data_IF_364372847603
#
_entry.id   IF_364372847603
#
_cell.length_a   1.000
_cell.length_b   1.000
_cell.length_c   1.000
_cell.angle_alpha   90.00
_cell.angle_beta   90.00
_cell.angle_gamma   90.00
#
_symmetry.space_group_name_H-M   'P 1'
#
loop_
_entity.id
_entity.type
_entity.pdbx_description
1 polymer ?
#
# COMPACT_ATOMS: atom_id res chain seq x y z
N UNK A 1 -8.42 -24.64 15.45
CA UNK A 1 -8.10 -23.43 15.04
C UNK A 1 -9.32 -22.56 14.96
N UNK A 2 -9.12 -21.20 15.50
CA UNK A 2 -10.36 -20.17 15.53
C UNK A 2 -10.12 -19.22 14.65
N UNK A 3 -11.12 -19.08 13.34
CA UNK A 3 -10.69 -17.59 12.52
C UNK A 3 -12.06 -16.42 12.79
N UNK A 4 -11.44 -15.32 12.87
CA UNK A 4 -12.15 -14.15 12.56
C UNK A 4 -11.98 -13.66 11.15
N UNK A 5 -13.50 -13.52 10.95
CA UNK A 5 -13.74 -13.17 9.49
C UNK A 5 -14.90 -12.39 9.30
N UNK A 6 -14.61 -11.20 8.26
CA UNK A 6 -15.76 -10.23 8.40
C UNK A 6 -16.63 -9.94 6.82
N UNK A 7 -17.61 -10.07 6.88
CA UNK A 7 -18.79 -10.19 5.75
C UNK A 7 -19.27 -8.50 5.61
N UNK A 8 -18.92 -7.62 4.08
CA UNK A 8 -19.31 -6.63 4.18
C UNK A 8 -21.33 -6.62 4.03
N UNK A 9 -22.01 -5.52 3.53
CA UNK A 9 -23.51 -5.84 3.33
C UNK A 9 -24.06 -6.83 2.46
N UNK A 10 -22.80 -7.28 1.36
CA UNK A 10 -23.22 -8.04 -0.30
C UNK A 10 -22.48 -9.41 0.34
N UNK A 11 -22.15 -9.48 1.29
CA UNK A 11 -21.20 -11.40 1.07
C UNK A 11 -20.04 -10.96 1.13
N UNK A 12 -19.09 -10.04 0.43
CA UNK A 12 -18.40 -10.13 0.32
C UNK A 12 -17.14 -10.11 1.31
N UNK A 13 -16.30 -11.20 1.36
CA UNK A 13 -14.74 -11.51 2.34
C UNK A 13 -14.13 -9.85 2.48
N UNK A 14 -14.28 -8.97 3.61
CA UNK A 14 -13.49 -7.63 3.89
C UNK A 14 -12.10 -8.40 4.16
N UNK A 15 -12.24 -8.83 5.13
CA UNK A 15 -10.65 -9.53 6.41
C UNK A 15 -11.25 -10.64 6.87
N UNK A 16 -9.90 -11.26 7.52
CA UNK A 16 -9.79 -12.65 7.73
C UNK A 16 -8.42 -12.79 8.07
N UNK A 17 -8.43 -13.73 9.81
CA UNK A 17 -7.32 -14.03 10.33
C UNK A 17 -7.44 -15.13 11.41
N UNK A 18 -6.45 -15.85 11.92
CA UNK A 18 -6.44 -17.20 13.16
C UNK A 18 -6.78 -15.68 13.88
N UNK A 19 -7.15 -16.17 15.13
CA UNK A 19 -7.75 -15.73 16.21
C UNK A 19 -6.76 -16.40 17.46
N UNK A 20 -7.19 -17.73 17.45
CA UNK A 20 -6.74 -18.50 18.77
C UNK A 20 -6.83 -19.92 18.24
N UNK A 21 -5.88 -20.59 18.43
CA UNK A 21 -6.05 -21.99 18.97
C UNK A 21 -6.50 -22.93 20.00
N UNK A 22 -6.24 -22.32 20.86
CA UNK A 22 -7.23 -22.47 22.27
C UNK A 22 -8.05 -21.56 22.20
N UNK A 23 -9.14 -22.41 23.20
CA UNK A 23 -10.92 -22.10 23.17
C UNK A 23 -10.48 -21.20 24.50
N UNK A 24 -10.08 -21.30 25.33
CA UNK A 24 -10.07 -20.92 26.92
C UNK A 24 -9.46 -19.02 25.98
N UNK A 25 -9.21 -18.95 25.68
CA UNK A 25 -8.50 -17.49 25.10
C UNK A 25 -9.45 -16.92 24.14
N UNK A 26 -10.29 -17.98 23.28
CA UNK A 26 -11.07 -17.31 22.23
C UNK A 26 -12.13 -15.77 22.75
N UNK A 27 -12.90 -15.82 23.55
CA UNK A 27 -13.77 -14.95 23.83
C UNK A 27 -12.89 -13.40 24.41
N UNK A 28 -11.32 -13.80 24.84
CA UNK A 28 -10.70 -12.05 24.79
C UNK A 28 -10.15 -12.07 23.56
N UNK A 29 -9.90 -13.14 22.92
CA UNK A 29 -9.45 -12.85 21.23
C UNK A 29 -10.04 -12.24 20.22
N UNK A 30 -11.81 -12.56 20.65
CA UNK A 30 -12.49 -12.27 19.74
C UNK A 30 -12.92 -10.87 19.81
N UNK A 31 -13.27 -10.91 21.15
CA UNK A 31 -13.49 -9.45 21.83
C UNK A 31 -11.95 -8.19 21.57
N UNK A 32 -11.36 -8.80 21.30
CA UNK A 32 -10.24 -7.74 20.79
C UNK A 32 -10.07 -7.57 19.42
N UNK A 33 -10.42 -8.50 18.44
CA UNK A 33 -10.63 -8.54 17.35
C UNK A 33 -11.79 -7.59 17.21
N UNK A 34 -13.18 -7.39 17.46
CA UNK A 34 -14.01 -6.90 17.44
C UNK A 34 -13.84 -5.29 17.05
N UNK A 35 -13.25 -5.39 18.35
CA UNK A 35 -13.17 -3.75 19.34
C UNK A 35 -11.56 -2.89 17.93
N UNK A 36 -10.59 -4.36 18.08
CA UNK A 36 -9.81 -3.36 16.54
C UNK A 36 -10.25 -3.08 15.04
N UNK A 37 -11.34 -4.18 14.73
CA UNK A 37 -12.17 -3.34 13.63
C UNK A 37 -12.65 -2.35 13.61
N UNK A 38 -13.21 -1.96 14.49
CA UNK A 38 -14.20 -0.76 15.13
C UNK A 38 -13.08 0.23 15.30
N UNK A 39 -12.00 0.57 15.68
CA UNK A 39 -10.94 1.77 15.81
C UNK A 39 -10.48 1.94 14.75
N UNK A 40 -10.36 0.76 13.47
CA UNK A 40 -10.48 1.23 12.19
C UNK A 40 -11.05 2.12 11.63
N UNK A 41 -12.25 1.51 11.58
CA UNK A 41 -13.56 2.12 10.91
C UNK A 41 -13.70 3.25 11.20
N UNK A 42 -13.80 3.53 12.77
CA UNK A 42 -14.13 5.11 13.38
C UNK A 42 -13.61 6.17 12.53
N UNK A 43 -12.18 5.88 11.63
CA UNK A 43 -11.79 6.87 10.82
C UNK A 43 -12.43 7.12 9.92
N UNK A 44 -13.29 6.27 9.24
CA UNK A 44 -14.06 6.67 8.11
C UNK A 44 -15.49 7.73 8.39
N UNK A 45 -15.92 7.78 7.56
CA UNK A 45 -16.92 9.09 7.59
C UNK A 45 -18.66 8.34 8.38
N UNK A 46 -18.34 6.95 7.83
CA UNK A 46 -19.38 6.20 8.70
C UNK A 46 -19.08 4.47 9.17
N UNK A 47 -20.06 4.10 10.04
CA UNK A 47 -19.52 2.40 10.26
C UNK A 47 -20.27 1.56 9.15
N UNK A 48 -19.61 1.02 8.30
CA UNK A 48 -20.26 0.29 7.07
C UNK A 48 -21.21 -1.21 7.83
N UNK A 49 -22.28 -1.34 7.18
CA UNK A 49 -22.91 -2.27 7.28
C UNK A 49 -22.10 -4.10 7.44
N UNK A 50 -20.99 -4.31 8.44
CA UNK A 50 -20.55 -5.22 8.51
C UNK A 50 -20.89 -6.43 9.36
N UNK A 51 -20.83 -7.79 9.06
CA UNK A 51 -21.04 -8.86 10.30
C UNK A 51 -19.64 -9.50 10.49
N UNK A 52 -18.80 -9.54 11.66
CA UNK A 52 -18.10 -10.10 12.25
C UNK A 52 -18.23 -11.37 12.41
N UNK A 53 -17.86 -12.75 12.56
CA UNK A 53 -17.59 -13.90 12.59
C UNK A 53 -16.64 -14.25 13.08
N UNK A 54 -16.71 -15.71 13.92
CA UNK A 54 -15.72 -16.30 14.58
C UNK A 54 -16.01 -17.79 14.44
N UNK A 55 -15.07 -18.47 13.84
CA UNK A 55 -15.74 -20.08 13.58
C UNK A 55 -14.37 -21.00 13.86
N UNK A 56 -14.62 -22.30 14.33
CA UNK A 56 -14.13 -23.26 14.31
C UNK A 56 -13.44 -23.74 13.02
N UNK A 57 -12.22 -24.07 12.90
CA UNK A 57 -11.63 -24.23 11.56
C UNK A 57 -10.82 -25.68 11.71
N UNK A 58 -11.45 -27.00 11.25
CA UNK A 58 -10.30 -27.99 10.56
C UNK A 58 -9.65 -28.12 9.86
N UNK A 59 -8.06 -27.98 9.96
CA UNK A 59 -6.66 -27.94 9.56
C UNK A 59 -5.98 -26.94 10.36
N UNK A 60 -4.71 -27.58 9.95
CA UNK A 60 -3.78 -26.75 10.79
C UNK A 60 -2.77 -26.19 9.83
N UNK A 61 -2.86 -25.84 8.70
CA UNK A 61 -1.77 -24.62 7.95
C UNK A 61 -2.73 -23.57 8.00
N UNK A 62 -2.19 -22.51 8.45
CA UNK A 62 -2.85 -21.03 8.39
C UNK A 62 -2.81 -20.34 6.97
N UNK A 63 -1.19 -20.51 6.62
CA UNK A 63 -1.25 -20.43 5.27
C UNK A 63 -2.38 -20.51 4.13
N UNK A 64 -3.87 -20.58 4.65
CA UNK A 64 -4.91 -20.87 3.94
C UNK A 64 -6.35 -20.47 4.31
N UNK A 65 -5.53 -19.69 5.08
CA UNK A 65 -7.35 -18.92 5.92
C UNK A 65 -8.10 -18.59 4.80
N UNK A 66 -7.68 -17.50 4.13
CA UNK A 66 -8.62 -16.64 3.11
C UNK A 66 -9.11 -17.70 2.19
N UNK A 67 -8.52 -18.63 1.81
CA UNK A 67 -9.25 -20.14 0.64
C UNK A 67 -10.00 -20.71 1.54
N UNK A 68 -9.82 -21.08 2.99
CA UNK A 68 -11.07 -21.99 3.66
C UNK A 68 -12.00 -21.15 4.18
N UNK A 69 -11.99 -19.81 4.37
CA UNK A 69 -13.31 -18.98 4.62
C UNK A 69 -13.69 -18.45 3.48
N UNK A 70 -13.55 -18.76 1.92
CA UNK A 70 -14.11 -18.40 0.81
C UNK A 70 -14.18 -19.60 0.30
N UNK A 71 -14.17 -20.79 0.77
CA UNK A 71 -14.74 -21.64 0.51
C UNK A 71 -16.06 -22.32 1.53
N UNK A 72 -16.20 -21.64 2.81
CA UNK A 72 -17.16 -21.96 3.78
C UNK A 72 -18.24 -20.62 3.18
N UNK A 73 -17.90 -19.55 2.59
CA UNK A 73 -18.74 -18.47 2.05
C UNK A 73 -19.42 -18.70 0.84
N UNK A 74 -18.68 -20.13 -0.20
CA UNK A 74 -19.26 -20.86 -1.47
C UNK A 74 -20.07 -21.89 -1.26
N UNK A 75 -20.33 -22.23 0.02
CA UNK A 75 -20.80 -23.70 0.41
C UNK A 75 -22.10 -23.09 1.33
N UNK A 76 -22.36 -22.18 1.71
CA UNK A 76 -23.28 -21.72 2.07
C UNK A 76 -23.42 -21.74 3.71
N UNK A 77 -22.15 -22.39 4.61
CA UNK A 77 -21.88 -22.91 5.45
C UNK A 77 -21.36 -21.94 6.66
N UNK A 78 -22.20 -20.83 6.59
CA UNK A 78 -21.53 -20.11 7.44
C UNK A 78 -22.78 -19.55 8.65
N UNK A 79 -22.54 -19.26 9.74
CA UNK A 79 -23.69 -19.50 11.04
C UNK A 79 -24.46 -18.63 10.16
N UNK A 80 -25.49 -18.24 9.80
CA UNK A 80 -26.41 -16.93 9.50
C UNK A 80 -26.88 -16.04 10.37
N UNK A 81 -26.79 -16.34 11.37
CA UNK A 81 -26.90 -15.41 12.88
C UNK A 81 -26.43 -15.77 13.94
N UNK A 82 -24.98 -16.00 14.30
CA UNK A 82 -24.11 -15.86 15.15
C UNK A 82 -22.89 -15.05 14.90
N UNK A 83 -23.11 -14.12 14.69
CA UNK A 83 -22.70 -12.80 14.22
C UNK A 83 -22.26 -11.41 15.24
N UNK A 84 -21.81 -10.42 14.82
CA UNK A 84 -21.67 -9.22 15.77
C UNK A 84 -21.49 -8.27 14.48
N UNK A 85 -22.40 -7.35 14.77
CA UNK A 85 -22.54 -6.34 13.16
C UNK A 85 -21.55 -5.27 14.61
N UNK A 86 -20.69 -4.79 13.34
CA UNK A 86 -19.53 -3.94 13.34
C UNK A 86 -20.17 -2.74 14.41
N UNK A 87 -21.98 -2.29 13.96
CA UNK A 87 -22.25 -0.96 14.78
C UNK A 87 -22.57 -0.92 15.88
N UNK A 88 -23.04 -2.65 16.44
CA UNK A 88 -23.12 -2.88 17.75
C UNK A 88 -22.22 -2.48 18.40
N UNK A 89 -20.79 -2.82 18.14
CA UNK A 89 -19.60 -3.46 18.85
C UNK A 89 -18.86 -1.48 18.76
N UNK A 90 -19.55 -0.97 17.72
CA UNK A 90 -19.11 0.33 17.69
C UNK A 90 -19.55 1.69 18.64
N UNK A 91 -20.82 1.07 19.04
CA UNK A 91 -21.99 1.95 20.16
C UNK A 91 -21.02 1.08 21.22
N UNK A 92 -20.93 0.11 21.37
CA UNK A 92 -20.56 -0.15 23.03
C UNK A 92 -18.83 0.25 23.02
N UNK A 93 -18.45 0.66 21.99
CA UNK A 93 -16.78 1.18 21.96
C UNK A 93 -17.07 2.49 22.48
N UNK A 94 -18.05 3.41 22.23
CA UNK A 94 -18.13 4.86 21.69
C UNK A 94 -18.94 5.03 23.41
N UNK A 95 -19.77 4.19 23.97
CA UNK A 95 -20.70 4.54 25.04
C UNK A 95 -20.28 3.92 26.33
N UNK A 96 -19.83 2.72 26.54
CA UNK A 96 -19.37 1.71 27.27
C UNK A 96 -18.07 2.42 28.42
N UNK A 97 -18.42 2.36 29.88
CA UNK A 97 -17.50 2.85 30.92
C UNK A 97 -16.10 2.29 30.86
N UNK A 98 -15.46 3.21 30.36
CA UNK A 98 -13.92 3.07 29.91
C UNK A 98 -12.93 2.03 31.15
N UNK A 99 -13.50 2.62 32.90
CA UNK A 99 -13.46 1.49 33.75
C UNK A 99 -13.77 0.26 33.78
N UNK A 100 -14.58 -0.12 33.35
CA UNK A 100 -15.69 -1.70 32.76
C UNK A 100 -15.02 -2.23 31.54
N UNK A 101 -14.53 -1.57 30.84
CA UNK A 101 -14.07 -2.07 29.57
C UNK A 101 -13.34 -3.34 29.56
N UNK A 102 -13.63 -4.55 29.31
CA UNK A 102 -12.62 -5.61 28.94
C UNK A 102 -12.91 -5.77 27.42
N UNK A 103 -11.65 -6.34 26.72
CA UNK A 103 -11.41 -6.76 25.16
C UNK A 103 -12.36 -8.14 25.33
N UNK A 104 -13.18 -8.20 25.55
CA UNK A 104 -14.23 -9.80 25.57
C UNK A 104 -15.20 -9.90 24.47
N UNK A 105 -15.71 -10.88 24.09
CA UNK A 105 -17.28 -11.04 23.46
C UNK A 105 -18.01 -11.11 24.60
N UNK A 106 -17.86 -11.81 25.57
CA UNK A 106 -19.16 -11.39 26.74
C UNK A 106 -19.36 -10.14 27.05
N UNK A 107 -18.19 -9.23 27.12
CA UNK A 107 -18.57 -7.86 27.66
C UNK A 107 -19.15 -7.69 26.77
N UNK A 108 -19.15 -7.44 25.66
CA UNK A 108 -19.68 -7.08 23.79
C UNK A 108 -21.39 -7.22 24.22
N UNK A 109 -21.40 -8.15 24.38
CA UNK A 109 -22.77 -8.98 24.34
C UNK A 109 -23.21 -8.56 25.65
N UNK A 110 -22.91 -8.68 26.82
CA UNK A 110 -23.27 -8.16 28.20
C UNK A 110 -23.59 -6.61 28.24
N UNK A 111 -22.92 -5.82 27.59
CA UNK A 111 -22.89 -4.31 27.40
C UNK A 111 -24.49 -3.99 25.94
N UNK A 112 -24.43 -4.68 25.56
CA UNK A 112 -25.41 -4.82 24.28
C UNK A 112 -26.91 -4.72 24.74
N UNK A 113 -26.74 -6.67 25.90
CA UNK A 113 -28.25 -6.63 26.36
C UNK A 113 -29.02 -6.14 27.54
N UNK A 114 -27.76 -5.30 28.17
CA UNK A 114 -28.28 -4.02 29.02
C UNK A 114 -28.43 -3.05 28.72
N UNK A 115 -27.90 -2.41 27.34
CA UNK A 115 -28.89 -1.61 26.70
C UNK A 115 -29.95 -1.97 25.61
N UNK A 116 -30.57 -3.27 25.67
CA UNK A 116 -31.71 -3.39 25.00
C UNK A 116 -32.55 -3.47 26.34
N UNK A 117 -32.25 -3.47 27.36
CA UNK A 117 -32.90 -3.83 28.29
C UNK A 117 -33.40 -2.37 28.99
N UNK A 118 -32.73 -1.57 28.52
CA UNK A 118 -32.67 -0.08 29.08
C UNK A 118 -33.74 0.88 27.75
N UNK A 119 -34.56 1.44 28.32
CA UNK A 119 -35.52 1.71 26.90
C UNK A 119 -34.43 3.41 26.76
N UNK A 120 -34.04 3.87 27.30
CA UNK A 120 -33.69 4.85 26.96
C UNK A 120 -31.80 4.75 25.96
N UNK A 121 -31.67 3.44 26.42
CA UNK A 121 -30.29 3.36 26.04
C UNK A 121 -30.47 2.60 24.36
N UNK A 122 -31.21 1.73 25.00
CA UNK A 122 -31.58 1.39 22.99
C UNK A 122 -32.21 1.90 21.93
N UNK A 123 -32.85 3.24 22.54
CA UNK A 123 -33.18 4.01 21.63
C UNK A 123 -32.06 5.11 20.91
N UNK A 124 -31.11 5.04 22.10
CA UNK A 124 -30.08 5.45 21.25
C UNK A 124 -28.74 4.74 20.20
N UNK A 125 -29.34 3.49 20.66
CA UNK A 125 -28.38 2.47 19.93
C UNK A 125 -29.35 2.43 18.30
N UNK A 126 -30.58 2.58 18.59
CA UNK A 126 -31.51 2.83 17.31
C UNK A 126 -31.22 3.72 16.50
N UNK A 127 -30.77 5.17 17.13
CA UNK A 127 -30.30 6.54 17.02
C UNK A 127 -29.12 6.35 16.17
N UNK A 128 -28.04 5.63 16.96
CA UNK A 128 -26.71 5.12 16.25
C UNK A 128 -26.40 4.74 15.15
N UNK A 129 -27.51 3.38 14.67
CA UNK A 129 -27.88 2.50 13.79
C UNK A 129 -28.22 3.73 12.12
N UNK A 130 -29.58 4.57 12.85
CA UNK A 130 -30.11 5.13 11.60
C UNK A 130 -29.15 6.23 11.35
N UNK A 131 -28.52 6.68 12.05
CA UNK A 131 -27.19 7.61 11.72
C UNK A 131 -26.21 6.70 10.63
N UNK A 132 -25.44 5.93 10.67
CA UNK A 132 -24.68 5.20 10.17
C UNK A 132 -25.33 4.80 8.40
N UNK A 133 -26.60 3.99 9.34
CA UNK A 133 -27.36 3.65 7.54
C UNK A 133 -27.72 5.07 7.11
N UNK A 134 -28.56 5.99 7.21
CA UNK A 134 -29.01 7.04 6.78
C UNK A 134 -27.48 7.87 5.84
N UNK A 135 -25.97 7.75 7.11
CA UNK A 135 -24.78 7.97 6.26
C UNK A 135 -24.88 7.07 4.81
N UNK A 136 -24.92 5.67 4.51
CA UNK A 136 -24.39 5.01 4.06
C UNK A 136 -25.12 4.84 2.61
N UNK A 137 -26.22 5.40 3.12
CA UNK A 137 -27.65 5.46 1.85
C UNK A 137 -27.39 6.61 1.13
N UNK A 138 -26.49 7.58 1.83
CA UNK A 138 -26.40 9.01 1.46
C UNK A 138 -25.04 9.36 0.28
N UNK A 139 -25.86 8.40 -1.22
CA UNK A 139 -25.15 8.65 -1.90
C UNK A 139 -24.70 9.89 -2.66
N UNK A 140 -25.46 10.41 -2.58
CA UNK A 140 -25.34 11.92 -3.29
C UNK A 140 -24.29 12.73 -3.21
N UNK A 141 -23.95 13.06 -2.00
CA UNK A 141 -22.76 13.54 -1.21
C UNK A 141 -21.27 12.75 -0.78
N UNK A 142 -21.20 12.00 -1.88
CA UNK A 142 -19.77 11.04 -0.98
C UNK A 142 -18.46 11.95 -1.77
N UNK A 143 -17.70 11.40 -0.35
CA UNK A 143 -16.92 12.01 -0.62
C UNK A 143 -15.31 10.85 -1.19
N UNK A 144 -14.85 10.57 -2.26
CA UNK A 144 -14.43 9.68 -2.77
C UNK A 144 -12.57 10.39 -2.95
N UNK A 145 -11.78 9.42 -2.30
CA UNK A 145 -10.02 9.48 -2.55
C UNK A 145 -9.82 8.95 -4.09
N UNK A 146 -9.25 9.76 -4.41
CA UNK A 146 -8.52 8.95 -6.40
C UNK A 146 -7.49 9.60 -6.18
N UNK A 147 -6.74 8.26 -6.36
CA UNK A 147 -5.02 8.16 -6.56
C UNK A 147 -4.57 7.84 -8.06
N UNK A 148 -4.48 8.58 -8.55
CA UNK A 148 -3.66 8.94 -9.98
C UNK A 148 -2.27 8.91 -10.11
N UNK A 149 -2.05 7.79 -11.08
CA UNK A 149 -0.65 7.43 -11.15
C UNK A 149 -0.51 7.56 -13.24
N UNK A 150 0.18 7.16 -13.45
CA UNK A 150 0.61 6.93 -14.99
C UNK A 150 -0.10 5.63 -15.41
N UNK A 151 -0.52 4.78 -14.44
CA UNK A 151 -1.65 3.40 -14.80
C UNK A 151 -2.90 3.56 -15.00
N UNK A 152 -3.20 5.15 -14.57
CA UNK A 152 -4.85 5.64 -14.38
C UNK A 152 -4.82 5.77 -13.09
N UNK A 153 -5.82 5.59 -12.48
CA UNK A 153 -7.33 6.41 -11.35
C UNK A 153 -7.34 5.26 -10.72
N UNK A 154 -7.30 4.99 -9.30
CA UNK A 154 -7.96 4.13 -8.67
C UNK A 154 -8.83 4.49 -7.52
N UNK A 155 -10.24 4.66 -6.75
CA UNK A 155 -11.02 5.41 -6.33
C UNK A 155 -10.99 4.23 -5.27
N UNK A 156 -11.44 5.38 -4.15
CA UNK A 156 -11.35 4.67 -2.47
C UNK A 156 -12.75 5.63 -2.25
N UNK A 157 -13.42 4.54 -1.24
CA UNK A 157 -14.56 5.29 -0.73
C UNK A 157 -14.10 5.79 0.79
N UNK A 158 -14.81 6.46 1.34
CA UNK A 158 -14.64 7.20 2.72
C UNK A 158 -14.56 6.56 3.70
N UNK A 159 -14.90 5.05 3.89
CA UNK A 159 -15.03 4.51 5.18
C UNK A 159 -14.26 4.17 5.56
N UNK A 160 -13.65 3.48 7.29
CA UNK A 160 -11.95 3.37 7.40
C UNK A 160 -11.30 2.25 6.66
N UNK A 161 -12.00 1.43 6.12
CA UNK A 161 -11.21 0.14 5.31
C UNK A 161 -10.68 0.97 4.09
N UNK A 162 -11.53 2.04 3.33
CA UNK A 162 -11.29 2.74 2.50
C UNK A 162 -9.93 3.53 2.62
N UNK A 163 -10.04 4.19 3.70
CA UNK A 163 -8.53 5.17 4.46
C UNK A 163 -7.38 3.98 3.99
N UNK A 164 -7.73 3.21 5.02
CA UNK A 164 -6.80 1.83 4.61
C UNK A 164 -6.15 1.56 3.56
N UNK A 165 -6.96 1.47 2.56
CA UNK A 165 -6.71 1.00 1.35
C UNK A 165 -5.76 2.01 0.55
N UNK A 166 -6.20 3.28 0.88
CA UNK A 166 -5.22 4.52 0.48
C UNK A 166 -4.05 4.16 0.93
N UNK A 167 -3.88 4.18 2.24
CA UNK A 167 -2.77 4.38 2.54
C UNK A 167 -1.87 2.97 1.96
N UNK A 168 -2.46 2.22 2.08
CA UNK A 168 -1.83 0.80 1.49
C UNK A 168 -1.62 0.66 0.15
N UNK A 169 -1.87 1.24 -0.60
CA UNK A 169 -1.98 1.65 -1.96
C UNK A 169 -0.88 3.06 -2.05
N UNK A 170 -0.74 3.66 -1.45
CA UNK A 170 0.34 4.96 -0.92
C UNK A 170 1.88 3.71 -0.89
N UNK A 171 1.86 2.99 0.10
CA UNK A 171 2.97 2.41 0.67
C UNK A 171 3.42 1.35 -0.49
N UNK A 172 2.37 1.21 -1.63
CA UNK A 172 2.68 0.17 -2.82
C UNK A 172 3.62 0.71 -3.94
N UNK A 173 2.89 2.03 -3.80
CA UNK A 173 3.65 2.85 -4.67
C UNK A 173 5.09 3.32 -4.50
N UNK A 174 5.48 3.73 -3.48
CA UNK A 174 6.41 3.64 -2.69
C UNK A 174 7.63 2.90 -2.47
N UNK A 175 7.47 1.12 -2.09
CA UNK A 175 7.81 0.29 -2.36
C UNK A 175 8.56 -0.11 -4.05
N UNK A 176 7.73 0.39 -4.69
CA UNK A 176 7.75 -0.06 -5.75
C UNK A 176 8.22 1.76 -6.54
N UNK A 177 8.40 2.81 -5.45
CA UNK A 177 8.91 4.09 -6.44
C UNK A 177 9.97 3.95 -7.38
N UNK A 178 10.95 3.13 -7.63
CA UNK A 178 12.25 3.17 -8.83
C UNK A 178 11.59 2.13 -9.63
N UNK A 179 10.88 1.73 -9.61
CA UNK A 179 10.01 0.30 -10.30
C UNK A 179 9.79 0.51 -12.12
N UNK A 180 9.62 -0.09 -13.09
CA UNK A 180 9.58 0.07 -14.43
C UNK A 180 7.73 0.33 -14.78
N UNK A 181 6.79 0.01 -13.40
CA UNK A 181 5.75 0.53 -13.58
C UNK A 181 5.22 1.76 -13.51
N UNK A 182 5.89 2.79 -13.01
CA UNK A 182 6.47 4.25 -13.05
C UNK A 182 7.13 4.85 -13.66
N UNK A 183 7.51 3.99 -15.21
CA UNK A 183 8.23 4.60 -16.13
C UNK A 183 7.79 6.06 -17.15
N UNK A 184 6.56 5.88 -16.85
CA UNK A 184 5.60 6.74 -17.98
C UNK A 184 4.47 7.90 -16.82
N UNK A 185 5.38 7.87 -15.27
CA UNK A 185 4.46 8.27 -14.17
C UNK A 185 5.15 9.66 -13.56
N UNK A 186 4.90 11.16 -14.40
CA UNK A 186 5.84 11.81 -14.06
C UNK A 186 5.47 12.70 -12.36
N UNK A 187 3.71 12.36 -12.00
CA UNK A 187 3.58 13.23 -10.77
C UNK A 187 2.24 11.74 -10.50
N UNK A 188 2.47 11.76 -8.99
CA UNK A 188 1.57 10.80 -8.14
C UNK A 188 0.55 12.14 -8.16
N UNK A 189 -0.96 12.25 -7.88
CA UNK A 189 -1.76 13.20 -7.40
C UNK A 189 -2.71 12.21 -6.38
N UNK A 190 -3.04 12.55 -5.64
CA UNK A 190 -3.86 12.31 -4.73
C UNK A 190 -5.66 13.44 -4.91
N UNK A 191 -6.74 13.00 -4.74
CA UNK A 191 -7.42 14.13 -5.46
C UNK A 191 -8.75 13.52 -3.79
N UNK A 192 -9.56 14.83 -3.57
CA UNK A 192 -10.82 14.64 -2.79
C UNK A 192 -11.78 15.33 -3.38
N UNK A 193 -12.74 14.76 -4.08
CA UNK A 193 -14.21 14.98 -4.64
C UNK A 193 -15.25 14.48 -3.93
N UNK A 194 -16.39 15.16 -3.72
CA UNK A 194 -17.63 14.69 -3.51
C UNK A 194 -18.20 14.62 -5.26
N UNK A 195 -19.05 13.47 -5.51
CA UNK A 195 -19.37 13.22 -6.09
C UNK A 195 -21.02 12.61 -6.19
N UNK A 196 -22.11 12.64 -6.59
CA UNK A 196 -23.53 12.28 -6.93
C UNK A 196 -23.11 11.21 -7.89
N UNK A 197 -22.40 10.35 -8.78
CA UNK A 197 -22.37 9.73 -9.81
C UNK A 197 -22.01 8.77 -8.83
N UNK A 198 -23.55 7.36 -9.12
CA UNK A 198 -23.66 6.39 -8.30
C UNK A 198 -22.73 4.86 -9.29
N UNK A 199 -22.00 5.47 -10.39
CA UNK A 199 -21.13 4.00 -10.94
C UNK A 199 -20.01 4.54 -10.29
N UNK A 200 -19.31 6.21 -9.87
CA UNK A 200 -17.99 6.04 -9.63
C UNK A 200 -17.90 5.54 -8.07
N UNK A 201 -19.12 6.16 -6.81
CA UNK A 201 -19.20 5.50 -5.35
C UNK A 201 -19.25 4.17 -6.13
N UNK A 202 -19.99 3.60 -6.69
CA UNK A 202 -19.59 2.03 -7.17
C UNK A 202 -18.23 1.28 -7.11
N UNK A 203 -17.76 2.08 -7.74
CA UNK A 203 -16.44 1.77 -8.20
C UNK A 203 -15.44 2.03 -7.65
N UNK A 204 -15.87 2.84 -6.48
CA UNK A 204 -14.74 3.13 -5.00
C UNK A 204 -15.04 2.09 -4.05
N UNK A 205 -16.85 1.24 -3.56
CA UNK A 205 -16.74 0.60 -2.54
C UNK A 205 -16.08 -1.37 -3.33
N UNK A 206 -16.11 -0.86 -4.54
CA UNK A 206 -15.29 -2.83 -4.80
C UNK A 206 -13.62 -2.56 -4.59
N UNK A 207 -12.97 -1.26 -3.99
CA UNK A 207 -11.87 -1.07 -3.74
C UNK A 207 -11.14 -2.64 -2.63
N UNK A 208 -12.16 -2.69 -1.89
CA UNK A 208 -11.42 -4.44 -1.22
C UNK A 208 -11.19 -5.41 -1.69
N UNK A 209 -11.33 -5.67 -3.03
CA UNK A 209 -11.11 -6.81 -4.19
C UNK A 209 -9.38 -6.85 -4.53
N UNK A 210 -9.19 -5.35 -4.70
CA UNK A 210 -7.93 -5.34 -4.90
C UNK A 210 -6.94 -5.57 -4.17
N UNK A 211 -6.86 -5.81 -2.52
CA UNK A 211 -6.27 -5.93 -1.78
C UNK A 211 -6.14 -7.37 -1.09
N UNK A 212 -5.71 -8.09 -0.40
CA UNK A 212 -5.68 -8.98 0.13
C UNK A 212 -6.17 -8.75 1.76
N UNK A 213 -7.55 -9.67 2.07
CA UNK A 213 -8.68 -9.71 2.93
C UNK A 213 -7.29 -10.18 4.49
N UNK A 214 -6.68 -9.77 4.93
CA UNK A 214 -5.16 -9.93 6.40
C UNK A 214 -4.64 -8.73 6.55
N UNK A 215 -4.20 -8.51 7.66
CA UNK A 215 -3.67 -7.69 8.52
C UNK A 215 -2.74 -6.80 7.79
N UNK A 216 -2.02 -7.54 6.48
CA UNK A 216 -0.85 -6.79 5.88
C UNK A 216 -1.80 -5.56 4.72
N UNK A 217 -3.49 -5.97 4.54
CA UNK A 217 -3.81 -5.07 3.12
C UNK A 217 -2.90 -4.97 2.13
N UNK A 218 -2.55 -5.74 1.48
CA UNK A 218 -1.57 -5.37 0.54
C UNK A 218 -2.19 -5.15 -0.82
N UNK A 219 -1.64 -4.35 -1.23
CA UNK A 219 -2.37 -4.09 -2.74
C UNK A 219 -1.90 -5.44 -3.96
N UNK A 220 -2.89 -5.66 -4.84
CA UNK A 220 -2.75 -7.03 -5.94
C UNK A 220 -2.79 -6.25 -7.03
N UNK A 221 -1.84 -5.87 -7.72
CA UNK A 221 -1.84 -4.90 -8.97
C UNK A 221 -3.19 -6.01 -9.79
N UNK A 222 -2.68 -7.40 -10.36
CA UNK A 222 -3.65 -7.88 -11.06
C UNK A 222 -4.87 -7.99 -10.61
N UNK A 223 -5.71 -7.86 -9.56
CA UNK A 223 -7.29 -7.53 -9.19
C UNK A 223 -7.47 -6.25 -9.37
N UNK A 224 -6.76 -5.16 -9.95
CA UNK A 224 -6.83 -3.57 -9.78
C UNK A 224 -7.22 -3.26 -11.52
N UNK A 225 -8.23 -2.72 -11.72
CA UNK A 225 -9.08 -1.73 -12.80
C UNK A 225 -8.92 -0.80 -12.66
N UNK A 226 -7.69 0.40 -13.43
CA UNK A 226 -7.27 1.69 -13.23
C UNK A 226 -8.77 2.11 -14.61
N UNK A 227 -9.00 3.50 -13.97
CA UNK A 227 -9.94 3.84 -14.65
C UNK A 227 -9.26 5.07 -15.34
N UNK A 228 -9.49 6.02 -16.33
CA UNK A 228 -9.46 6.85 -17.05
C UNK A 228 -9.33 8.05 -16.08
N UNK A 229 -8.43 9.40 -16.98
CA UNK A 229 -8.04 10.33 -15.93
C UNK A 229 -9.17 11.43 -16.06
N UNK A 230 -9.59 11.24 -17.21
CA UNK A 230 -10.76 12.11 -17.51
C UNK A 230 -11.78 12.36 -16.55
N UNK A 231 -12.27 11.04 -15.69
CA UNK A 231 -13.25 11.50 -14.74
C UNK A 231 -12.77 12.19 -13.87
N UNK A 232 -11.44 12.68 -13.26
CA UNK A 232 -10.53 14.08 -12.69
C UNK A 232 -10.70 15.36 -13.50
N UNK A 233 -11.51 15.44 -14.46
CA UNK A 233 -11.55 16.68 -15.57
C UNK A 233 -12.12 17.43 -14.41
N UNK A 234 -11.53 18.74 -14.08
CA UNK A 234 -12.04 19.98 -13.15
C UNK A 234 -11.50 19.96 -11.97
N UNK A 235 -11.28 18.73 -11.27
CA UNK A 235 -10.64 18.41 -10.39
C UNK A 235 -9.30 19.16 -9.70
N UNK A 236 -9.21 19.49 -8.96
CA UNK A 236 -7.72 19.82 -8.82
C UNK A 236 -6.91 18.99 -7.54
N UNK A 237 -5.45 18.58 -7.67
CA UNK A 237 -5.09 17.39 -6.42
C UNK A 237 -4.85 18.24 -5.72
N UNK A 238 -5.02 17.70 -4.41
CA UNK A 238 -4.66 17.93 -3.17
C UNK A 238 -3.45 17.92 -2.67
N UNK A 239 -2.60 16.83 -3.10
CA UNK A 239 -1.31 16.55 -2.99
C UNK A 239 -1.03 15.87 -3.88
N UNK A 240 0.43 16.24 -4.78
CA UNK A 240 1.29 15.48 -6.00
C UNK A 240 2.61 15.48 -5.66
N UNK A 241 3.26 14.30 -5.92
CA UNK A 241 4.53 13.91 -5.70
C UNK A 241 5.13 13.42 -6.73
N UNK A 242 6.06 14.36 -7.37
CA UNK A 242 7.36 14.21 -8.29
C UNK A 242 8.08 12.75 -8.03
N UNK A 243 7.21 12.06 -8.97
CA UNK A 243 7.56 10.65 -9.36
C UNK A 243 9.21 10.53 -10.31
N UNK A 244 9.88 11.51 -10.32
CA UNK A 244 11.21 11.47 -11.08
C UNK A 244 12.07 10.30 -9.73
N UNK A 245 12.79 9.57 -10.65
CA UNK A 245 13.49 8.32 -9.62
C UNK A 245 14.60 8.81 -9.20
N UNK A 246 14.36 9.32 -8.10
CA UNK A 246 15.61 9.60 -7.43
C UNK A 246 15.56 9.86 -5.40
N UNK A 247 16.46 9.24 -4.66
CA UNK A 247 16.27 9.17 -3.25
C UNK A 247 15.69 10.26 -2.76
N UNK A 248 15.52 11.50 -3.26
CA UNK A 248 15.22 12.75 -2.98
C UNK A 248 13.50 12.86 -2.87
N UNK A 249 13.42 12.65 -3.97
CA UNK A 249 11.55 12.71 -4.33
C UNK A 249 10.94 11.29 -3.74
N UNK A 250 11.52 10.20 -3.59
CA UNK A 250 11.26 9.17 -2.88
C UNK A 250 11.03 9.52 -1.44
N UNK A 251 12.33 10.14 -0.78
CA UNK A 251 12.05 10.63 0.92
C UNK A 251 11.09 11.47 0.77
N UNK A 252 10.42 12.42 0.06
CA UNK A 252 9.81 13.22 -0.25
C UNK A 252 8.19 12.80 -0.11
N UNK A 253 7.82 11.83 -0.94
CA UNK A 253 6.68 11.53 -1.20
C UNK A 253 6.45 10.56 0.34
N UNK A 254 7.70 9.50 0.68
CA UNK A 254 7.31 9.02 1.84
C UNK A 254 7.19 10.15 3.48
N UNK A 255 7.68 10.95 3.50
CA UNK A 255 7.23 12.08 4.42
C UNK A 255 5.66 13.04 3.94
N UNK A 256 5.49 13.28 2.80
CA UNK A 256 3.92 13.78 2.76
C UNK A 256 3.15 12.84 3.05
N UNK A 257 3.27 11.51 2.74
CA UNK A 257 2.06 10.65 3.12
C UNK A 257 2.26 9.64 4.31
N UNK A 258 3.56 9.97 5.12
CA UNK A 258 3.81 9.38 6.34
C UNK A 258 4.09 7.87 6.50
N UNK A 259 4.49 7.99 5.08
CA UNK A 259 4.51 6.31 4.55
C UNK A 259 6.09 5.83 5.34
N UNK A 260 6.33 4.51 5.74
CA UNK A 260 7.60 3.17 6.25
C UNK A 260 8.30 3.39 5.01
N UNK A 261 9.91 3.71 5.18
CA UNK A 261 10.63 3.10 4.12
C UNK A 261 11.56 1.94 4.19
N UNK A 262 10.99 1.53 3.05
CA UNK A 262 11.13 -0.08 2.81
C UNK A 262 12.70 -0.02 2.27
N UNK A 263 13.27 -1.30 2.42
CA UNK A 263 14.86 -1.32 2.67
C UNK A 263 15.03 -1.40 1.15
N UNK A 264 14.74 -1.87 0.01
CA UNK A 264 14.69 -2.07 -1.41
C UNK A 264 14.42 -0.51 -1.94
N UNK A 265 13.56 0.53 -1.75
CA UNK A 265 13.40 1.67 -2.42
C UNK A 265 15.00 2.38 -1.94
N UNK A 266 14.88 1.99 -0.34
CA UNK A 266 16.31 3.10 -0.26
C UNK A 266 17.69 2.26 -0.54
N UNK A 267 17.96 1.28 -0.72
CA UNK A 267 19.08 0.87 -1.40
C UNK A 267 19.17 1.13 -2.87
N UNK A 268 17.81 0.85 -3.43
CA UNK A 268 18.22 1.32 -5.15
C UNK A 268 18.32 3.17 -5.08
N UNK A 269 17.80 3.63 -3.96
CA UNK A 269 18.12 5.40 -4.11
C UNK A 269 19.51 5.46 -4.34
N UNK A 270 20.88 4.63 -3.21
CA UNK A 270 21.54 4.94 -2.67
C UNK A 270 22.34 4.45 -3.95
N UNK A 271 22.19 3.23 -4.40
CA UNK A 271 23.13 2.75 -6.09
C UNK A 271 23.01 3.49 -6.65
N UNK A 272 21.80 4.69 -7.41
CA UNK A 272 21.05 5.07 -8.34
C UNK A 272 22.33 6.45 -7.84
N UNK A 273 22.62 6.92 -7.04
CA UNK A 273 23.37 8.36 -6.77
C UNK A 273 25.09 7.43 -6.64
N UNK A 274 25.12 6.82 -6.24
CA UNK A 274 26.58 6.25 -6.41
C UNK A 274 26.68 5.56 -8.19
N UNK A 275 26.26 5.35 -8.80
CA UNK A 275 25.70 5.48 -10.23
C UNK A 275 26.22 6.56 -11.11
N UNK A 276 25.65 7.94 -11.02
CA UNK A 276 25.71 9.14 -11.76
C UNK A 276 27.00 9.77 -10.75
N UNK A 277 27.46 9.39 -9.29
CA UNK A 277 28.70 10.36 -8.97
C UNK A 277 29.77 9.49 -9.02
N UNK A 278 29.84 8.34 -9.02
CA UNK A 278 31.15 7.76 -8.43
C UNK A 278 31.69 8.26 -7.34
N UNK A 279 30.82 9.02 -6.16
CA UNK A 279 31.30 9.19 -5.15
C UNK A 279 30.94 8.46 -3.49
N UNK A 280 31.74 8.01 -3.35
CA UNK A 280 31.42 6.79 -2.01
C UNK A 280 31.39 7.69 -0.84
N UNK A 281 31.84 9.18 -0.65
CA UNK A 281 31.37 9.61 0.83
C UNK A 281 30.38 9.71 0.77
N UNK A 282 29.01 9.53 -0.22
CA UNK A 282 27.78 9.65 -0.24
C UNK A 282 27.08 8.81 0.04
N UNK A 283 27.64 7.52 0.40
CA UNK A 283 27.25 6.37 1.33
C UNK A 283 26.85 6.28 3.05
N UNK A 284 25.75 5.70 3.01
CA UNK A 284 25.41 6.15 4.46
C UNK A 284 26.24 5.41 5.43
N UNK A 285 26.84 5.95 6.54
CA UNK A 285 27.77 5.22 7.54
C UNK A 285 27.36 3.90 8.44
N UNK A 286 25.87 4.25 8.48
CA UNK A 286 25.19 2.90 8.91
C UNK A 286 24.97 2.16 8.07
N UNK A 287 24.61 0.52 8.84
CA UNK A 287 24.65 -0.92 8.56
C UNK A 287 23.53 -1.14 7.84
N UNK A 288 22.59 -0.01 6.99
CA UNK A 288 21.00 -0.22 7.08
C UNK A 288 21.29 0.09 4.92
N UNK A 289 22.75 -0.17 4.43
CA UNK A 289 22.90 -0.46 3.33
C UNK A 289 23.38 -1.84 2.99
N UNK A 290 22.86 -2.46 2.49
CA UNK A 290 23.36 -4.03 2.13
C UNK A 290 24.26 -4.30 1.32
N UNK A 291 24.48 -3.25 0.35
CA UNK A 291 25.53 -3.54 -0.54
C UNK A 291 26.85 -2.79 -0.11
N UNK A 292 27.08 -2.67 1.21
CA UNK A 292 28.54 -1.61 1.63
C UNK A 292 29.73 -2.40 1.10
N UNK A 293 29.42 -3.96 1.14
CA UNK A 293 30.78 -4.89 1.20
C UNK A 293 31.11 -4.76 -0.51
N UNK A 294 30.11 -4.81 -0.75
CA UNK A 294 30.19 -4.62 -2.90
C UNK A 294 31.19 -3.59 -2.83
N UNK A 295 32.00 -2.13 -2.14
CA UNK A 295 31.92 -1.36 -2.29
C UNK A 295 33.27 -0.85 -1.36
N UNK A 296 33.87 -1.80 -0.45
CA UNK A 296 34.59 -1.80 0.69
C UNK A 296 36.00 -1.75 -0.41
N UNK A 297 36.40 -2.70 -1.14
CA UNK A 297 37.39 -2.18 -1.93
C UNK A 297 37.97 -1.35 -2.61
N UNK A 298 36.79 -0.72 -3.12
CA UNK A 298 37.35 0.80 -3.73
C UNK A 298 37.14 1.79 -2.46
N UNK A 299 36.34 1.71 -1.35
CA UNK A 299 36.94 2.39 -0.09
C UNK A 299 38.26 2.45 -0.14
N UNK A 300 38.72 1.61 0.39
CA UNK A 300 39.85 1.17 1.27
C UNK A 300 41.14 1.73 0.13
N UNK A 301 40.64 1.58 -1.05
CA UNK A 301 42.00 2.13 -2.70
C UNK A 301 41.81 3.51 -2.22
N UNK A 302 40.60 4.17 -2.38
CA UNK A 302 40.68 5.63 -2.51
C UNK A 302 41.16 6.15 -0.67
N UNK A 303 40.95 5.76 0.56
CA UNK A 303 41.71 5.79 1.48
C UNK A 303 43.28 5.49 1.46
N UNK A 304 43.59 4.97 1.02
CA UNK A 304 45.00 4.54 0.86
C UNK A 304 46.08 5.54 0.02
N UNK A 305 45.28 5.68 -1.23
CA UNK A 305 46.02 6.40 -2.14
C UNK A 305 45.39 7.80 -1.52
N UNK A 306 46.49 9.18 -1.17
CA UNK A 306 47.07 10.31 -0.99
C UNK A 306 45.80 10.93 -2.20
N UNK A 307 44.49 10.72 -2.52
CA UNK A 307 44.14 11.04 -3.36
C UNK A 307 42.81 12.53 -2.91
N UNK A 308 42.86 12.22 -2.25
CA UNK A 308 41.56 13.56 -1.22
C UNK A 308 41.78 15.25 -1.91
N UNK A 309 43.22 15.35 -2.85
CA UNK A 309 43.91 16.31 -3.58
C UNK A 309 43.75 16.47 -5.29
N UNK A 310 43.11 15.19 -5.73
CA UNK A 310 43.33 14.82 -7.34
C UNK A 310 41.92 14.18 -7.77
N UNK A 311 40.83 14.82 -7.15
CA UNK A 311 39.72 14.36 -7.85
C UNK A 311 39.80 14.72 -9.58
N UNK A 312 40.55 15.07 -10.17
CA UNK A 312 40.65 15.62 -11.40
C UNK A 312 41.76 14.58 -11.96
N UNK A 313 42.56 14.02 -11.32
CA UNK A 313 43.40 12.83 -12.10
C UNK A 313 42.79 11.50 -12.75
N UNK A 314 43.80 11.17 -13.87
CA UNK A 314 43.12 10.23 -14.45
C UNK A 314 42.70 8.96 -13.54
N UNK A 315 43.40 8.46 -12.41
CA UNK A 315 43.48 7.23 -11.54
C UNK A 315 41.61 7.83 -10.54
N UNK A 316 41.81 9.01 -9.87
CA UNK A 316 40.20 9.82 -9.69
C UNK A 316 39.13 9.27 -10.31
N UNK A 317 39.16 9.78 -11.49
CA UNK A 317 38.32 9.56 -12.77
C UNK A 317 38.00 7.71 -13.17
N UNK A 318 38.77 7.38 -12.66
CA UNK A 318 39.16 6.04 -13.15
C UNK A 318 38.35 5.02 -11.93
N UNK A 319 38.90 5.53 -10.56
CA UNK A 319 38.10 4.63 -9.26
C UNK A 319 36.54 5.33 -9.20
N UNK A 320 35.83 6.19 -10.00
CA UNK A 320 34.89 7.20 -9.63
C UNK A 320 33.80 6.24 -11.04
N UNK A 321 34.53 5.56 -11.72
CA UNK A 321 33.75 5.38 -12.91
C UNK A 321 33.63 3.65 -12.18
N UNK A 322 34.70 3.09 -12.13
CA UNK A 322 34.27 1.45 -10.97
C UNK A 322 33.63 1.66 -10.39
N UNK A 323 33.26 2.79 -9.25
CA UNK A 323 31.92 2.91 -8.48
C UNK A 323 30.66 2.87 -9.30
N UNK A 324 30.79 3.66 -10.13
CA UNK A 324 29.75 3.73 -11.36
C UNK A 324 29.47 2.59 -11.78
N UNK A 325 29.87 1.75 -12.42
CA UNK A 325 30.01 0.68 -12.91
C UNK A 325 29.62 -0.72 -12.08
N UNK A 326 30.28 -0.51 -10.75
CA UNK A 326 29.49 -1.52 -9.80
C UNK A 326 27.99 -1.36 -9.42
N UNK A 327 27.89 0.31 -8.87
CA UNK A 327 26.39 0.52 -8.52
C UNK A 327 25.68 0.31 -9.98
N UNK A 328 25.87 0.16 -10.87
CA UNK A 328 24.95 -0.09 -12.35
C UNK A 328 24.68 -1.67 -12.08
N UNK A 329 25.71 -2.23 -11.88
CA UNK A 329 25.34 -3.97 -12.26
C UNK A 329 25.13 -4.60 -11.66
N UNK A 330 24.43 -3.90 -10.37
CA UNK A 330 23.73 -4.55 -8.87
C UNK A 330 22.23 -3.91 -9.17
N UNK A 331 22.00 -2.98 -9.52
CA UNK A 331 20.82 -2.30 -10.18
C UNK A 331 20.57 -3.10 -11.57
N UNK A 332 20.94 -3.47 -12.14
CA UNK A 332 20.92 -4.17 -13.39
C UNK A 332 20.28 -6.00 -13.15
N UNK A 333 21.48 -6.12 -12.08
CA UNK A 333 21.18 -7.50 -11.93
C UNK A 333 20.33 -8.23 -10.68
N UNK A 334 20.57 -7.39 -9.77
CA UNK A 334 19.48 -7.73 -8.64
C UNK A 334 18.36 -7.03 -8.36
N UNK A 335 18.13 -5.71 -9.00
CA UNK A 335 16.80 -5.03 -9.24
C UNK A 335 16.48 -4.98 -10.63
N UNK A 336 14.66 -4.53 -10.44
CA UNK A 336 14.27 -4.15 -11.50
C UNK A 336 13.55 -2.79 -11.29
N UNK A 337 14.67 -1.87 -12.05
CA UNK A 337 14.91 -0.64 -12.20
C UNK A 337 14.40 0.20 -13.09
N UNK A 338 13.37 1.41 -13.15
CA UNK A 338 13.48 2.10 -14.50
C UNK A 338 14.77 2.80 -14.60
N UNK A 339 15.08 2.99 -16.04
CA UNK A 339 16.56 3.97 -16.49
C UNK A 339 17.23 2.53 -16.29
N UNK A 340 17.12 1.25 -16.07
CA UNK A 340 18.51 0.81 -15.72
C UNK A 340 18.35 -1.05 -16.34
N UNK A 341 17.24 -0.68 -17.50
CA UNK A 341 17.21 -2.13 -17.81
C UNK A 341 18.09 -2.71 -18.88
N UNK A 342 18.22 -4.18 -18.97
CA UNK A 342 19.30 -4.46 -19.69
C UNK A 342 18.46 -4.37 -21.09
N UNK A 343 19.79 -4.51 -21.81
CA UNK A 343 19.06 -4.23 -23.74
C UNK A 343 18.46 -5.29 -23.96
N UNK A 344 17.66 -5.09 -24.40
CA UNK A 344 17.05 -6.00 -25.15
C UNK A 344 17.14 -7.03 -26.52
N UNK A 345 17.39 -7.90 -26.94
CA UNK A 345 17.66 -8.15 -27.97
C UNK A 345 18.00 -7.63 -29.23
N UNK A 346 15.90 -6.97 -29.00
CA UNK A 346 16.06 -6.14 -30.13
C UNK A 346 16.78 -4.39 -30.04
N UNK A 347 17.09 -3.54 -29.35
CA UNK A 347 18.10 -3.05 -28.91
C UNK A 347 19.02 -3.32 -29.30
N UNK A 348 20.24 -4.43 -29.22
CA UNK A 348 21.31 -4.39 -29.62
C UNK A 348 21.48 -4.51 -31.27
N UNK A 349 20.20 -4.85 -32.01
CA UNK A 349 20.13 -4.73 -33.68
C UNK A 349 19.75 -3.52 -33.90
N UNK A 350 19.50 -2.46 -33.00
CA UNK A 350 18.90 -0.97 -33.32
C UNK A 350 20.08 -0.13 -33.13
N UNK A 351 21.28 -0.36 -32.33
CA UNK A 351 22.50 0.41 -31.70
C UNK A 351 23.58 -0.30 -32.50
N UNK A 352 23.51 -1.57 -33.66
CA UNK A 352 24.73 -1.04 -34.92
C UNK A 352 24.03 -0.71 -35.61
N UNK A 353 23.09 -0.68 -35.77
CA UNK A 353 22.51 0.45 -37.05
C UNK A 353 22.87 1.73 -36.86
N UNK A 354 23.71 2.75 -36.23
CA UNK A 354 23.66 3.86 -36.59
C UNK A 354 24.53 4.06 -37.75
N UNK A 355 24.37 5.09 -38.42
CA UNK A 355 24.61 5.34 -40.11
C UNK A 355 26.21 5.99 -40.18
N UNK A 356 26.81 5.16 -41.30
CA UNK A 356 28.14 5.46 -42.04
C UNK A 356 27.87 6.73 -42.41
N UNK A 357 28.81 7.30 -41.68
CA UNK A 357 29.17 9.01 -42.33
C UNK A 357 29.47 9.33 -43.77
N UNK A 358 28.52 9.46 -44.75
CA UNK A 358 29.17 9.37 -45.68
C UNK A 358 30.26 10.69 -45.93
N UNK A 359 31.49 10.43 -46.36
CA UNK A 359 32.73 10.66 -46.22
C UNK A 359 32.33 12.09 -47.74
N UNK A 360 31.71 13.21 -48.24
CA UNK A 360 32.21 14.53 -48.99
C UNK A 360 33.47 14.16 -49.43
N UNK A 361 33.53 13.62 -50.37
CA UNK A 361 34.96 13.57 -51.35
C UNK A 361 34.88 14.92 -52.16
N UNK A 362 35.62 15.86 -52.01
CA UNK A 362 35.79 16.84 -52.98
C UNK A 362 36.85 16.33 -54.20
N UNK A 363 35.92 16.90 -55.51
CA UNK A 363 36.41 16.34 -56.66
C UNK A 363 37.26 17.65 -57.34
N UNK A 364 38.84 17.64 -57.47
CA UNK A 364 39.22 18.94 -58.06
C UNK A 364 39.41 18.20 -59.29
N UNK A 365 39.29 19.46 -60.42
CA UNK A 365 40.10 19.17 -62.09
C UNK A 365 38.81 18.66 -62.70
N UNK A 366 38.83 19.34 -64.61
CA UNK A 366 39.46 20.27 -64.91
C UNK A 366 38.33 21.43 -65.92
#
# INVERSE_FOLDING_TARGET
>A
MYIGFILNGRNELEYCRILSSDVNDLDRRFGEFCFSQVRGQLKGAYLPEERIYCIKAAGEDGNRVESLVRDIIDRGAWPSDDYQRLRDIGFVHETADSYRRTDSRDFIVGELERTLHNGRAGRLLEAYHDFHRSREKDTGNRVLTAIQTGQGVLLFDDTGRGLERVESYLQYNADNFFSPIHRNTDKLGVYYFSTDNARLVEKARECGRMFTPDDRCRFIPAKAEFLRSDILRGCKPAVECDMSPDLARYREMLKTFKLRESEPPFNIGILDRLCRTGNLDEMPENRNFRHFCSFSSLHLQMNHSFLSSQADTLLGSSMRQAVSDTARRILQNEYDVRGYELPTPDTRRRREKKPEKTGKKTKIGR
#
